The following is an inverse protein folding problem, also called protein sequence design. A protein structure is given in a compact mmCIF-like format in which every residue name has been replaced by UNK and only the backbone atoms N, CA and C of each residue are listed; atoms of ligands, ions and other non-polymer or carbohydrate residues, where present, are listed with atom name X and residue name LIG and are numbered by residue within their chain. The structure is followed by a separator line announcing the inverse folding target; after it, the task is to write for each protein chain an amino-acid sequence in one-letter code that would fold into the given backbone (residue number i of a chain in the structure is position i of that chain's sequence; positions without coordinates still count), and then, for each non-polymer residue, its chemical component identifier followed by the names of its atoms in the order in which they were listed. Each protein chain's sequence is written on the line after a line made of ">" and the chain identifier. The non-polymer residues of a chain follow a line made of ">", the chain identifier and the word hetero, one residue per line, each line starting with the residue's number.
data_IF_155283609429
#
_entry.id   IF_155283609429
#
_cell.length_a   1.000
_cell.length_b   1.000
_cell.length_c   1.000
_cell.angle_alpha   90.00
_cell.angle_beta   90.00
_cell.angle_gamma   90.00
#
_symmetry.space_group_name_H-M   'P 1'
#
loop_
_entity.id
_entity.type
_entity.pdbx_description
1 polymer ?
#
# COMPACT_ATOMS: atom_id res chain seq x y z
N UNK A 1 4.37 -26.63 16.62
CA UNK A 1 3.76 -26.99 18.17
C UNK A 1 4.71 -25.41 19.03
N UNK A 2 5.60 -24.53 18.95
CA UNK A 2 6.10 -23.54 19.43
C UNK A 2 5.52 -21.95 19.56
N UNK A 3 4.64 -21.68 18.57
CA UNK A 3 4.23 -20.08 18.52
C UNK A 3 2.62 -20.17 19.42
N UNK A 4 2.15 -21.32 19.82
CA UNK A 4 0.98 -21.05 20.63
C UNK A 4 1.20 -21.10 22.05
N UNK A 5 1.98 -21.55 22.67
CA UNK A 5 2.55 -21.35 23.88
C UNK A 5 3.21 -20.00 24.36
N UNK A 6 3.32 -19.18 23.72
CA UNK A 6 3.81 -17.67 23.72
C UNK A 6 3.45 -16.93 24.48
N UNK A 7 1.87 -16.62 24.74
CA UNK A 7 0.88 -16.04 25.29
C UNK A 7 0.63 -16.43 26.72
N UNK A 8 1.49 -15.16 27.80
CA UNK A 8 1.16 -15.61 29.28
C UNK A 8 -0.38 -14.87 29.69
N UNK A 9 -0.97 -14.58 29.27
CA UNK A 9 -2.26 -14.20 29.35
C UNK A 9 -3.48 -14.14 27.95
N UNK A 10 -4.62 -13.91 28.64
CA UNK A 10 -6.22 -14.26 28.15
C UNK A 10 -5.79 -13.25 26.65
N UNK A 11 -5.43 -12.15 26.97
CA UNK A 11 -5.78 -10.31 26.48
C UNK A 11 -4.50 -10.07 25.25
N UNK A 12 -3.52 -10.97 25.90
CA UNK A 12 -2.60 -10.92 24.32
C UNK A 12 -2.64 -12.40 23.51
N UNK A 13 -3.19 -13.27 23.63
CA UNK A 13 -3.88 -14.31 22.67
C UNK A 13 -4.92 -13.06 21.70
N UNK A 14 -6.03 -12.83 22.67
CA UNK A 14 -6.92 -12.02 21.89
C UNK A 14 -5.96 -10.84 20.68
N UNK A 15 -5.24 -10.04 21.27
CA UNK A 15 -4.62 -8.97 20.73
C UNK A 15 -3.58 -9.95 19.32
N UNK A 16 -3.33 -10.68 19.75
CA UNK A 16 -2.43 -11.51 18.55
C UNK A 16 -3.30 -12.03 17.11
N UNK A 17 -4.63 -12.86 17.80
CA UNK A 17 -5.77 -12.88 17.13
C UNK A 17 -6.36 -11.81 16.28
N UNK A 18 -6.50 -10.87 16.74
CA UNK A 18 -7.45 -9.61 16.10
C UNK A 18 -5.96 -9.28 15.11
N UNK A 19 -4.86 -8.97 15.48
CA UNK A 19 -3.89 -8.49 14.76
C UNK A 19 -3.36 -9.74 13.69
N UNK A 20 -3.62 -11.00 13.77
CA UNK A 20 -3.41 -11.57 12.74
C UNK A 20 -4.95 -11.98 11.41
N UNK A 21 -6.01 -11.41 12.21
CA UNK A 21 -7.01 -11.41 11.46
C UNK A 21 -6.69 -10.27 10.10
N UNK A 22 -6.82 -9.40 11.02
CA UNK A 22 -6.53 -7.90 10.08
C UNK A 22 -5.12 -7.74 9.26
N UNK A 23 -4.13 -8.36 9.33
CA UNK A 23 -3.07 -8.69 8.08
C UNK A 23 -3.50 -9.90 7.47
N UNK A 24 -4.17 -10.79 7.53
CA UNK A 24 -4.67 -11.70 6.33
C UNK A 24 -5.48 -10.54 5.55
N UNK A 25 -6.47 -10.13 6.25
CA UNK A 25 -7.10 -9.71 5.06
C UNK A 25 -6.59 -7.95 4.40
N UNK A 26 -5.39 -7.82 5.03
CA UNK A 26 -4.48 -6.17 3.94
C UNK A 26 -3.80 -7.27 3.42
N UNK A 27 -2.96 -8.61 3.57
CA UNK A 27 -2.14 -9.07 2.88
C UNK A 27 -2.78 -10.13 1.26
N UNK A 28 -4.06 -10.62 1.83
CA UNK A 28 -4.81 -11.31 0.74
C UNK A 28 -5.45 -10.88 -0.20
N UNK A 29 -5.13 -9.19 -0.33
CA UNK A 29 -5.70 -8.14 -1.36
C UNK A 29 -7.39 -8.68 -1.96
N UNK A 30 -7.82 -9.74 -0.94
CA UNK A 30 -9.12 -9.51 -1.76
C UNK A 30 -10.29 -8.55 -0.38
N UNK A 31 -9.88 -7.17 -0.94
CA UNK A 31 -11.01 -6.47 -0.75
C UNK A 31 -12.89 -7.04 -1.19
N UNK A 32 -13.08 -8.03 -0.71
CA UNK A 32 -14.66 -8.41 -0.96
C UNK A 32 -15.52 -7.72 -0.58
N UNK A 33 -15.07 -7.06 0.16
CA UNK A 33 -15.81 -5.61 0.83
C UNK A 33 -15.86 -4.58 -0.83
N UNK A 34 -17.03 -4.68 -1.28
CA UNK A 34 -17.04 -3.97 -2.66
C UNK A 34 -17.53 -2.57 -1.65
N UNK A 35 -16.16 -1.47 -2.09
CA UNK A 35 -16.89 0.01 -1.54
C UNK A 35 -18.34 0.29 -1.53
N UNK A 36 -19.11 -0.08 -2.52
CA UNK A 36 -20.08 0.25 -2.53
C UNK A 36 -21.23 -0.25 -1.91
N UNK A 37 -21.15 -1.08 -0.55
CA UNK A 37 -21.90 -1.80 0.39
C UNK A 37 -21.89 -0.64 1.00
N UNK A 38 -23.31 -0.66 2.16
CA UNK A 38 -23.69 0.05 3.24
C UNK A 38 -22.92 -0.21 4.28
N UNK A 39 -22.48 0.41 5.23
CA UNK A 39 -22.52 -0.09 6.79
C UNK A 39 -22.45 -0.76 7.41
N UNK A 40 -23.87 -1.25 7.32
CA UNK A 40 -24.71 -2.55 7.72
C UNK A 40 -24.12 -3.97 7.19
N UNK A 41 -24.04 -3.82 5.58
CA UNK A 41 -23.41 -4.79 4.80
C UNK A 41 -21.97 -5.16 4.96
N UNK A 42 -21.24 -3.94 4.98
CA UNK A 42 -19.88 -4.51 5.15
C UNK A 42 -19.51 -4.56 6.78
N UNK A 43 -20.04 -4.73 8.12
CA UNK A 43 -20.12 -4.86 9.18
C UNK A 43 -20.70 -6.76 9.47
N UNK A 44 -21.78 -6.76 9.27
CA UNK A 44 -22.24 -8.23 8.36
C UNK A 44 -21.24 -9.23 7.63
N UNK A 45 -19.92 -8.91 6.58
CA UNK A 45 -19.71 -9.11 5.95
C UNK A 45 -18.38 -9.30 7.01
N UNK A 46 -17.80 -8.33 7.41
CA UNK A 46 -16.61 -8.53 8.69
C UNK A 46 -16.94 -9.59 9.67
N UNK A 47 -18.51 -9.77 10.08
CA UNK A 47 -18.50 -10.60 11.19
C UNK A 47 -18.78 -12.21 10.50
N UNK A 48 -19.36 -12.43 9.58
CA UNK A 48 -19.11 -13.77 9.08
C UNK A 48 -17.17 -13.90 8.54
N UNK A 49 -16.44 -12.93 8.46
CA UNK A 49 -15.35 -13.54 7.88
C UNK A 49 -14.65 -13.73 9.00
N UNK A 50 -14.68 -12.71 10.43
CA UNK A 50 -14.26 -13.06 11.92
C UNK A 50 -14.53 -14.39 11.92
N UNK A 51 -15.93 -14.87 12.30
CA UNK A 51 -16.70 -16.44 12.50
C UNK A 51 -15.64 -17.40 11.90
N UNK A 52 -15.68 -17.13 10.62
CA UNK A 52 -14.85 -18.03 9.44
C UNK A 52 -13.18 -18.30 10.12
N UNK A 53 -12.55 -17.14 10.23
CA UNK A 53 -10.94 -16.90 10.34
C UNK A 53 -11.22 -17.86 12.16
N UNK A 54 -11.44 -17.01 12.80
CA UNK A 54 -12.11 -18.11 14.54
C UNK A 54 -11.86 -19.64 14.02
N UNK A 55 -13.25 -20.13 13.52
CA UNK A 55 -12.89 -21.72 13.04
C UNK A 55 -11.89 -22.47 12.24
N UNK A 56 -11.57 -21.59 11.39
CA UNK A 56 -10.15 -22.31 10.74
C UNK A 56 -8.68 -21.91 11.83
N UNK A 57 -8.82 -20.83 12.25
CA UNK A 57 -7.38 -20.69 13.57
C UNK A 57 -7.59 -21.36 14.30
N UNK A 58 -8.35 -22.23 15.22
CA UNK A 58 -8.99 -23.03 15.99
C UNK A 58 -8.74 -24.09 15.41
N UNK A 59 -9.06 -24.74 14.37
CA UNK A 59 -8.55 -25.70 13.93
C UNK A 59 -7.25 -25.89 13.79
N UNK A 60 -6.11 -24.93 13.02
CA UNK A 60 -4.79 -24.94 12.39
C UNK A 60 -4.24 -23.62 12.86
N UNK A 61 -3.91 -22.94 13.37
CA UNK A 61 -3.12 -21.94 13.86
C UNK A 61 -1.66 -21.89 13.10
N UNK A 62 -0.63 -23.15 12.86
CA UNK A 62 0.20 -22.92 11.68
C UNK A 62 -0.05 -22.79 10.36
N UNK A 63 -0.91 -22.65 9.73
CA UNK A 63 -1.45 -22.69 8.73
C UNK A 63 -1.89 -21.71 8.05
N UNK A 64 -2.88 -20.75 9.31
CA UNK A 64 -3.19 -19.77 9.39
C UNK A 64 -2.32 -18.97 8.76
N UNK A 65 -1.14 -18.83 9.97
CA UNK A 65 0.43 -17.87 10.43
C UNK A 65 1.34 -18.52 8.80
N UNK A 66 1.10 -19.45 8.14
CA UNK A 66 1.99 -19.67 6.58
C UNK A 66 1.46 -18.84 5.96
N UNK A 67 0.04 -19.13 6.07
CA UNK A 67 -1.00 -18.36 4.79
C UNK A 67 -0.85 -17.00 4.83
N UNK A 68 -0.60 -16.18 5.95
CA UNK A 68 -0.22 -14.73 5.98
C UNK A 68 1.30 -14.54 5.47
N UNK A 69 2.19 -15.67 5.82
CA UNK A 69 3.95 -15.06 5.44
C UNK A 69 3.63 -15.14 3.88
N UNK A 70 2.60 -15.99 3.14
CA UNK A 70 2.87 -16.32 1.89
C UNK A 70 2.23 -15.23 1.26
N UNK A 71 0.75 -14.77 1.41
CA UNK A 71 0.17 -13.52 1.02
C UNK A 71 0.81 -11.85 1.62
N UNK A 72 1.65 -11.91 2.37
CA UNK A 72 2.30 -11.28 2.87
C UNK A 72 3.45 -11.01 1.77
N UNK A 73 4.23 -11.85 1.30
CA UNK A 73 5.47 -12.31 0.21
C UNK A 73 4.56 -12.09 -1.09
N UNK A 74 3.63 -12.26 -1.56
CA UNK A 74 3.08 -11.97 -2.69
C UNK A 74 2.83 -10.53 -2.94
N UNK A 75 2.15 -9.34 -1.67
CA UNK A 75 1.92 -8.65 -1.55
C UNK A 75 2.95 -7.65 -1.79
N UNK A 76 4.05 -8.10 -1.03
CA UNK A 76 5.48 -6.58 -1.24
C UNK A 76 6.03 -7.23 -2.68
N UNK A 77 5.83 -8.02 -3.26
CA UNK A 77 6.17 -8.77 -4.45
C UNK A 77 5.91 -8.44 -5.86
N UNK A 78 4.23 -8.26 -5.67
CA UNK A 78 3.45 -8.23 -7.18
C UNK A 78 2.72 -6.69 -6.77
N UNK A 79 2.59 -6.60 -5.56
CA UNK A 79 1.37 -5.27 -5.42
C UNK A 79 1.89 -3.93 -5.63
N UNK A 80 1.77 -2.71 -6.06
CA UNK A 80 2.09 -1.14 -6.14
C UNK A 80 2.43 -0.79 -4.98
N UNK A 81 1.51 -0.49 -3.89
CA UNK A 81 1.64 -0.62 -2.63
C UNK A 81 2.55 -0.98 -2.05
N UNK A 82 2.47 -2.87 -2.15
CA UNK A 82 3.48 -3.66 -1.46
C UNK A 82 4.70 -3.58 -2.29
N UNK A 83 5.44 -2.95 -3.22
CA UNK A 83 6.66 -2.86 -3.86
C UNK A 83 7.30 -1.48 -2.47
N UNK A 84 6.28 -0.57 -2.56
CA UNK A 84 6.38 0.96 -1.52
C UNK A 84 7.15 0.33 -0.14
N UNK A 85 5.93 -0.72 0.06
CA UNK A 85 6.22 -0.88 2.02
C UNK A 85 7.20 -2.26 1.98
N UNK A 86 7.54 -2.35 0.78
CA UNK A 86 9.18 -3.52 0.79
C UNK A 86 10.68 -2.83 0.99
N UNK A 87 10.39 -1.20 0.58
CA UNK A 87 11.00 -0.53 0.29
C UNK A 87 11.39 0.28 1.63
N UNK A 88 10.56 0.75 2.19
CA UNK A 88 10.47 1.73 3.28
C UNK A 88 10.93 0.48 4.71
N UNK A 89 10.31 -1.23 4.55
CA UNK A 89 10.79 -1.73 5.45
C UNK A 89 12.26 -2.32 5.39
N UNK A 90 12.82 -2.39 4.40
CA UNK A 90 14.41 -2.80 3.56
C UNK A 90 15.01 -1.82 4.68
N UNK A 91 14.49 -0.35 4.00
CA UNK A 91 15.38 0.75 4.60
C UNK A 91 15.35 1.23 6.01
N UNK A 92 14.35 0.59 6.61
CA UNK A 92 14.29 0.94 7.99
C UNK A 92 15.02 -0.16 9.36
N UNK A 93 15.23 -1.72 8.30
CA UNK A 93 15.82 -2.70 9.02
C UNK A 93 17.29 -2.61 8.61
N UNK A 94 17.55 -0.96 7.87
CA UNK A 94 18.98 -0.98 7.35
C UNK A 94 19.44 0.54 8.31
N UNK A 95 18.43 1.18 9.46
CA UNK A 95 18.45 2.54 9.53
C UNK A 95 18.58 3.61 9.03
N UNK A 96 18.29 3.10 7.61
CA UNK A 96 18.62 4.27 6.75
C UNK A 96 16.77 4.68 6.22
N UNK A 97 17.51 6.00 5.76
CA UNK A 97 16.18 6.73 5.25
C UNK A 97 14.98 6.56 5.01
N UNK A 98 14.11 7.01 4.53
CA UNK A 98 13.02 5.92 3.47
C UNK A 98 13.50 6.04 2.16
N UNK A 99 13.48 5.34 1.16
CA UNK A 99 14.07 5.43 -0.26
C UNK A 99 12.57 5.58 -1.10
N UNK A 100 11.32 5.90 -0.55
CA UNK A 100 9.88 5.64 -1.40
C UNK A 100 9.91 7.55 -1.17
N UNK A 101 9.97 8.72 -2.49
CA UNK A 101 9.59 9.63 -2.36
C UNK A 101 8.53 10.50 -2.23
N UNK A 102 8.40 11.53 -1.51
CA UNK A 102 7.39 12.15 -1.18
C UNK A 102 5.92 12.15 -2.09
N UNK A 103 6.36 12.62 -3.35
CA UNK A 103 5.34 13.02 -4.54
C UNK A 103 5.63 11.95 -5.76
N UNK A 104 4.66 11.47 -6.45
CA UNK A 104 3.38 11.73 -6.23
C UNK A 104 2.52 10.79 -5.24
N UNK A 105 2.75 9.80 -4.44
CA UNK A 105 2.28 8.84 -3.58
C UNK A 105 3.08 7.93 -2.48
N UNK A 106 3.66 9.29 -2.21
CA UNK A 106 4.70 8.96 -1.01
C UNK A 106 4.36 7.75 0.03
N UNK A 107 5.57 7.81 0.63
CA UNK A 107 5.52 6.61 1.71
C UNK A 107 4.27 7.40 2.76
N UNK A 108 3.41 6.32 2.60
CA UNK A 108 2.20 6.30 3.48
C UNK A 108 2.31 5.83 5.12
N UNK A 109 3.73 5.78 5.52
CA UNK A 109 4.34 5.46 6.74
C UNK A 109 5.40 6.01 7.41
N UNK A 110 5.88 7.07 6.66
CA UNK A 110 6.25 7.98 7.03
C UNK A 110 5.95 9.21 7.64
N UNK A 111 6.45 9.82 8.18
CA UNK A 111 5.56 11.18 8.66
C UNK A 111 6.06 12.21 7.60
N UNK A 112 5.47 13.04 7.45
CA UNK A 112 5.35 13.95 6.42
C UNK A 112 6.69 14.95 6.43
N UNK A 113 7.46 15.27 7.69
CA UNK A 113 8.69 15.54 7.83
C UNK A 113 9.75 14.68 7.52
N UNK A 114 9.34 13.42 7.43
CA UNK A 114 10.75 12.46 7.58
C UNK A 114 12.00 12.43 6.72
N UNK A 115 13.30 12.16 7.10
CA UNK A 115 14.13 12.33 6.35
C UNK A 115 14.16 11.50 5.39
N UNK A 116 14.18 11.85 4.01
CA UNK A 116 14.16 11.18 2.65
C UNK A 116 15.35 10.39 2.10
N UNK A 117 16.19 9.34 1.59
CA UNK A 117 16.71 8.89 1.34
C UNK A 117 16.96 10.42 -0.48
N UNK A 118 18.68 10.77 -0.26
CA UNK A 118 18.80 11.29 -1.72
C UNK A 118 19.58 10.47 -2.61
N UNK A 119 20.12 11.25 -3.57
CA UNK A 119 20.84 10.18 -4.72
C UNK A 119 22.21 10.53 -4.21
N UNK A 120 23.10 11.04 -3.56
CA UNK A 120 24.26 10.81 -2.69
C UNK A 120 23.89 9.99 -1.71
N UNK A 121 23.18 9.52 -0.91
CA UNK A 121 23.15 8.60 0.24
C UNK A 121 23.04 7.13 -0.67
N UNK A 122 22.52 7.11 -1.78
CA UNK A 122 22.67 5.95 -2.73
C UNK A 122 23.76 5.83 -3.35
N UNK A 123 24.51 7.13 -3.49
CA UNK A 123 26.11 6.71 -4.22
C UNK A 123 27.13 6.34 -3.09
N UNK A 124 26.66 6.31 -1.82
CA UNK A 124 27.07 5.86 -0.61
C UNK A 124 28.04 7.14 0.05
N UNK A 125 28.03 8.50 -0.23
CA UNK A 125 28.63 9.20 0.35
C UNK A 125 28.69 9.74 1.91
N UNK A 126 27.56 9.42 2.65
CA UNK A 126 27.55 10.41 3.67
C UNK A 126 27.19 9.08 4.55
N UNK A 127 27.81 7.72 4.73
CA UNK A 127 28.16 6.66 5.67
C UNK A 127 27.09 5.05 5.78
N UNK A 128 26.24 5.85 5.10
CA UNK A 128 25.08 4.60 4.78
C UNK A 128 25.23 4.18 3.45
N UNK A 129 25.70 2.78 3.46
CA UNK A 129 25.77 1.82 2.32
C UNK A 129 24.72 0.94 2.36
N UNK A 130 23.67 0.60 1.23
CA UNK A 130 22.70 -0.33 1.46
C UNK A 130 23.13 -1.52 0.11
N UNK A 131 22.64 -2.42 0.31
CA UNK A 131 22.38 -3.19 -0.32
C UNK A 131 22.01 -3.37 -1.88
N UNK A 132 23.26 -3.42 -2.86
CA UNK A 132 22.55 -3.22 -4.33
C UNK A 132 21.50 -3.80 -4.74
N UNK A 133 21.02 -5.09 -3.96
CA UNK A 133 19.42 -5.00 -4.59
C UNK A 133 18.52 -4.00 -4.17
N UNK A 134 18.14 -3.51 -3.33
CA UNK A 134 17.79 -2.51 -2.46
C UNK A 134 18.13 -1.29 -3.50
N UNK A 135 19.12 -0.48 -3.68
CA UNK A 135 19.73 0.71 -4.32
C UNK A 135 18.77 0.47 -5.89
N UNK A 136 19.00 -0.93 -6.44
CA UNK A 136 18.23 -1.00 -7.77
C UNK A 136 16.85 -0.64 -7.72
N UNK A 137 15.99 -1.11 -6.77
CA UNK A 137 14.57 -1.29 -6.33
C UNK A 137 14.18 0.22 -6.22
N UNK A 138 14.94 1.16 -5.08
CA UNK A 138 14.84 2.86 -5.28
C UNK A 138 15.40 3.28 -6.43
N UNK A 139 15.98 3.32 -7.19
CA UNK A 139 16.26 3.83 -8.70
C UNK A 139 15.25 3.45 -9.65
N UNK A 140 14.50 2.26 -9.70
CA UNK A 140 13.62 1.80 -10.30
C UNK A 140 12.20 2.81 -9.96
N UNK A 141 11.96 2.29 -8.64
CA UNK A 141 11.08 3.48 -8.42
C UNK A 141 11.16 5.22 -8.41
N UNK A 142 11.99 5.08 -8.88
CA UNK A 142 12.49 7.21 -8.84
C UNK A 142 12.38 7.18 -10.32
N UNK A 143 13.01 6.76 -11.34
CA UNK A 143 12.32 6.56 -12.58
C UNK A 143 10.95 6.13 -12.83
N UNK A 144 10.27 5.42 -12.19
CA UNK A 144 8.98 5.10 -12.75
C UNK A 144 8.25 6.66 -12.29
N UNK A 145 8.64 7.06 -11.19
CA UNK A 145 7.71 8.59 -10.86
C UNK A 145 8.45 9.56 -11.82
N UNK A 146 9.49 9.52 -12.35
CA UNK A 146 9.70 11.11 -12.95
C UNK A 146 8.93 10.66 -14.00
N UNK A 147 9.06 9.70 -14.74
CA UNK A 147 8.12 9.56 -16.17
C UNK A 147 7.09 9.51 -16.14
N UNK A 148 6.10 9.44 -14.73
CA UNK A 148 5.09 9.57 -14.67
C UNK A 148 4.70 11.19 -14.08
N UNK A 149 5.35 12.05 -14.03
CA UNK A 149 5.49 13.69 -13.89
C UNK A 149 5.41 13.91 -15.28
N UNK A 150 6.38 13.34 -15.91
CA UNK A 150 6.48 13.77 -17.45
C UNK A 150 5.67 13.90 -17.93
N UNK A 151 5.16 12.80 -18.09
CA UNK A 151 3.89 12.30 -18.83
C UNK A 151 2.90 13.18 -18.48
N UNK A 152 2.25 13.83 -17.20
CA UNK A 152 1.23 14.78 -16.71
C UNK A 152 1.56 15.87 -17.56
N UNK A 153 2.65 16.27 -17.56
CA UNK A 153 3.47 17.60 -17.67
C UNK A 153 3.12 17.88 -19.28
N UNK A 154 3.42 16.45 -20.21
CA UNK A 154 3.22 16.40 -21.81
C UNK A 154 1.47 16.31 -22.00
N UNK A 155 0.33 16.12 -21.19
CA UNK A 155 -0.79 15.71 -21.74
C UNK A 155 -1.53 17.76 -21.33
N UNK A 156 -2.22 17.90 -22.26
CA UNK A 156 -2.79 19.34 -22.30
C UNK A 156 -3.66 19.08 -20.62
N UNK A 157 -3.96 19.71 -20.02
CA UNK A 157 -5.18 19.74 -19.64
C UNK A 157 -7.00 20.19 -19.94
N UNK A 158 -7.34 19.14 -20.00
CA UNK A 158 -8.75 18.64 -20.39
C UNK A 158 -9.68 19.27 -20.18
N UNK A 159 -9.26 20.94 -19.39
CA UNK A 159 -9.98 22.04 -19.29
C UNK A 159 -10.33 23.12 -19.91
N UNK A 160 -10.15 23.35 -21.11
CA UNK A 160 -11.16 24.44 -21.65
C UNK A 160 -11.69 24.07 -23.24
N UNK A 161 -12.69 22.87 -23.12
CA UNK A 161 -13.49 23.13 -24.46
C UNK A 161 -14.20 24.31 -24.74
N UNK A 162 -14.04 25.34 -25.09
CA UNK A 162 -14.75 26.12 -25.26
C UNK A 162 -15.71 25.99 -26.63
N UNK A 163 -17.52 26.27 -25.92
CA UNK A 163 -18.47 26.21 -26.53
C UNK A 163 -18.24 26.59 -27.58
N UNK A 164 -18.82 26.34 -28.70
CA UNK A 164 -18.06 27.30 -30.30
C UNK A 164 -19.97 28.15 -29.66
N UNK A 165 -19.80 29.27 -29.71
CA UNK A 165 -21.37 29.80 -29.89
C UNK A 165 -22.51 29.35 -31.09
N UNK A 166 -23.68 29.00 -30.53
CA UNK A 166 -24.56 29.10 -31.24
C UNK A 166 -25.15 30.25 -31.52
N UNK A 167 -25.09 30.22 -33.78
CA UNK A 167 -25.81 31.58 -34.16
C UNK A 167 -26.81 31.55 -33.50
N UNK A 168 -28.02 32.72 -33.15
CA UNK A 168 -28.62 32.83 -33.24
C UNK A 168 -29.76 32.85 -34.68
N UNK A 169 -31.26 32.34 -34.62
CA UNK A 169 -31.82 33.19 -35.83
C UNK A 169 -31.83 34.19 -36.40
N UNK A 170 -32.05 34.48 -37.82
CA UNK A 170 -32.19 35.57 -38.07
C UNK A 170 -33.80 36.07 -38.11
N UNK A 171 -34.41 36.66 -37.31
CA UNK A 171 -35.93 37.09 -37.49
C UNK A 171 -35.44 38.07 -39.13
N UNK A 172 -36.49 38.10 -39.90
CA UNK A 172 -36.54 38.58 -41.31
C UNK A 172 -38.12 39.26 -41.38
N UNK A 173 -37.97 40.35 -40.86
CA UNK A 173 -39.24 41.37 -40.47
C UNK A 173 -39.36 42.24 -41.79
N UNK A 174 -41.17 41.68 -42.59
CA UNK A 174 -41.74 42.73 -43.27
C UNK A 174 -41.05 42.72 -44.73
#
# INVERSE_FOLDING_TARGET
>A
MGELTRFTTPKAREEFYIDLFHSLRFFDNQSKLKKSYSAEKQALFLSQAWNAFVVNSNEDAAKCISRLRDNREKFLRHNAFGKLLAIHEDCMDLGAPCGVKTTPMGCRICADDASQLTEENLRGYNGITLPHGLQDRIRELWKRESISIDSRIAAPSRKHRLEAPKQAPSQRTR
#
